data_IF_015903201900
#
_entry.id   IF_015903201900
#
_cell.length_a   1.000
_cell.length_b   1.000
_cell.length_c   1.000
_cell.angle_alpha   90.00
_cell.angle_beta   90.00
_cell.angle_gamma   90.00
#
_symmetry.space_group_name_H-M   'P 1'
#
loop_
_entity.id
_entity.type
_entity.pdbx_description
1 polymer ?
#
# COMPACT_ATOMS: atom_id res chain seq x y z
N UNK A 1 -0.94 22.68 3.34
CA UNK A 1 -1.43 21.97 3.84
C UNK A 1 -1.64 20.54 3.40
N UNK A 2 -0.39 19.75 3.21
CA UNK A 2 -0.47 18.68 2.73
C UNK A 2 -0.98 17.20 3.77
N UNK A 3 -2.57 17.23 3.26
CA UNK A 3 -3.62 16.96 3.84
C UNK A 3 -3.18 15.20 4.28
N UNK A 4 -2.23 14.99 4.93
CA UNK A 4 -1.97 13.40 5.38
C UNK A 4 -3.13 12.73 5.69
N UNK A 5 -3.12 11.78 4.97
CA UNK A 5 -4.48 10.78 5.35
C UNK A 5 -4.10 9.52 6.54
N UNK A 6 -4.76 9.01 7.22
CA UNK A 6 -5.08 7.96 7.75
C UNK A 6 -5.86 6.39 7.47
N UNK A 7 -5.72 5.58 6.90
CA UNK A 7 -6.51 4.50 6.76
C UNK A 7 -6.17 3.35 7.14
N UNK A 8 -7.41 2.89 7.79
CA UNK A 8 -7.23 1.74 8.46
C UNK A 8 -7.46 0.26 7.13
N UNK A 9 -7.08 -0.55 7.61
CA UNK A 9 -7.26 -1.44 6.42
C UNK A 9 -6.49 -3.10 7.13
N UNK A 10 -6.42 -3.63 6.07
CA UNK A 10 -5.96 -5.07 5.63
C UNK A 10 -4.96 -4.86 5.28
N UNK A 11 -2.85 -5.05 5.21
CA UNK A 11 -2.01 -5.14 4.52
C UNK A 11 -2.31 -6.67 3.94
N UNK A 12 -2.29 -6.58 2.75
CA UNK A 12 -2.05 -7.94 1.74
C UNK A 12 -1.67 -7.38 0.44
N UNK A 13 -1.45 -8.84 -0.33
CA UNK A 13 -1.67 -8.31 -1.82
C UNK A 13 -2.91 -9.42 -2.42
N UNK A 14 -2.84 -8.44 -3.86
CA UNK A 14 -4.23 -8.67 -4.33
C UNK A 14 -4.17 -10.35 -5.12
N UNK A 15 -4.93 -11.14 -5.43
CA UNK A 15 -5.14 -11.91 -5.85
C UNK A 15 -4.90 -12.14 -7.63
N UNK A 16 -3.79 -12.71 -8.14
CA UNK A 16 -4.03 -12.47 -9.53
C UNK A 16 -4.98 -12.88 -10.05
N UNK A 17 -5.48 -12.94 -11.75
CA UNK A 17 -6.61 -13.13 -12.26
C UNK A 17 -7.07 -14.82 -11.73
N UNK A 18 -6.16 -15.70 -12.05
CA UNK A 18 -6.35 -17.03 -11.34
C UNK A 18 -6.91 -16.73 -9.98
N UNK A 19 -6.99 -16.32 -9.06
CA UNK A 19 -6.87 -16.47 -7.72
C UNK A 19 -6.15 -16.59 -6.83
N UNK A 20 -4.85 -16.91 -7.40
CA UNK A 20 -3.67 -17.34 -6.83
C UNK A 20 -3.21 -15.66 -5.70
N UNK A 21 -2.49 -15.69 -4.44
CA UNK A 21 -1.80 -15.10 -4.16
C UNK A 21 -0.39 -14.89 -4.26
N UNK A 22 -0.05 -13.97 -5.03
CA UNK A 22 1.14 -14.26 -5.62
C UNK A 22 2.16 -14.18 -3.88
N UNK A 23 3.72 -15.12 -4.06
CA UNK A 23 4.05 -14.50 -3.18
C UNK A 23 5.44 -13.68 -3.29
N UNK A 24 5.42 -12.87 -4.25
CA UNK A 24 6.35 -11.28 -4.15
C UNK A 24 5.23 -10.48 -5.11
N UNK A 25 5.81 -8.97 -4.95
CA UNK A 25 4.76 -8.23 -5.66
C UNK A 25 4.33 -7.16 -4.87
N UNK A 26 3.57 -6.51 -5.61
CA UNK A 26 3.30 -4.87 -4.86
C UNK A 26 2.29 -5.47 -3.68
N UNK A 27 2.27 -4.87 -2.56
CA UNK A 27 1.35 -4.68 -1.12
C UNK A 27 -0.13 -3.72 -1.27
N UNK A 28 -1.12 -3.68 -1.01
CA UNK A 28 -1.80 -3.25 -0.92
C UNK A 28 -2.61 -2.98 0.90
N UNK A 29 -2.68 -1.88 0.45
CA UNK A 29 -3.85 -1.82 1.68
C UNK A 29 -5.74 -1.82 1.31
N UNK A 30 -6.17 -2.78 2.11
CA UNK A 30 -7.79 -2.93 1.78
C UNK A 30 -8.55 -2.52 2.82
N UNK A 31 -8.57 -1.24 2.71
CA UNK A 31 -9.55 -0.46 4.13
C UNK A 31 -10.84 -1.28 4.35
N UNK A 32 -11.35 -0.70 5.66
CA UNK A 32 -12.58 -1.78 5.94
C UNK A 32 -14.11 -1.08 5.13
N UNK A 33 -14.23 -0.34 4.27
CA UNK A 33 -14.70 0.10 3.07
C UNK A 33 -14.65 -0.76 1.99
N UNK A 34 -13.76 -1.60 2.07
CA UNK A 34 -13.62 -2.11 0.66
C UNK A 34 -12.71 -1.52 -0.38
N UNK A 35 -12.03 -0.12 -0.14
CA UNK A 35 -11.39 0.29 -0.93
C UNK A 35 -9.89 -0.12 -0.84
N UNK A 36 -9.28 0.01 -1.97
CA UNK A 36 -7.93 -0.78 -2.13
C UNK A 36 -7.02 0.39 -2.40
N UNK A 37 -5.97 0.30 -1.64
CA UNK A 37 -4.66 1.50 -2.28
C UNK A 37 -3.72 0.34 -2.30
N UNK A 38 -2.66 0.74 -3.08
CA UNK A 38 -1.70 0.32 -3.86
C UNK A 38 -0.54 1.33 -2.55
N UNK A 39 0.47 0.64 -1.96
CA UNK A 39 1.51 1.15 -0.89
C UNK A 39 2.48 1.66 -1.63
N UNK A 40 2.86 2.67 -1.44
CA UNK A 40 4.32 3.29 -2.28
C UNK A 40 4.66 4.12 -0.56
N UNK A 41 6.12 3.64 -0.26
CA UNK A 41 6.87 4.67 0.51
C UNK A 41 7.53 5.46 0.30
N UNK A 42 7.42 5.98 -0.78
CA UNK A 42 7.93 7.09 -2.01
C UNK A 42 7.02 8.35 -2.33
N UNK A 43 7.85 9.43 -2.37
CA UNK A 43 7.05 10.71 -2.60
C UNK A 43 6.43 10.71 -3.99
N UNK A 44 5.41 11.07 -4.02
CA UNK A 44 4.13 11.34 -5.15
C UNK A 44 4.95 11.43 -6.09
N UNK A 45 5.92 12.65 -5.84
CA UNK A 45 6.80 13.25 -7.35
C UNK A 45 8.46 12.39 -7.73
N UNK A 46 8.22 11.12 -7.11
CA UNK A 46 9.16 10.09 -7.52
C UNK A 46 8.88 9.66 -9.12
N UNK A 47 10.07 10.34 -10.21
CA UNK A 47 9.99 9.61 -11.35
C UNK A 47 9.56 7.58 -11.61
N UNK A 48 9.10 7.53 -11.92
CA UNK A 48 9.05 6.17 -12.40
C UNK A 48 7.67 5.31 -12.51
N UNK A 49 7.88 4.29 -13.17
CA UNK A 49 6.40 3.87 -13.51
C UNK A 49 5.63 2.82 -11.91
N UNK A 50 4.68 3.50 -11.49
CA UNK A 50 4.15 2.88 -10.24
C UNK A 50 4.13 1.65 -10.00
N UNK A 51 4.70 0.96 -10.90
CA UNK A 51 4.48 -0.99 -10.29
C UNK A 51 5.44 -1.13 -10.08
N UNK A 52 6.72 -0.72 -10.33
CA UNK A 52 8.52 -0.28 -10.37
C UNK A 52 8.75 0.35 -8.80
N UNK A 53 8.03 1.66 -8.88
CA UNK A 53 8.18 1.89 -7.50
C UNK A 53 7.25 1.00 -6.61
N UNK A 54 6.50 0.49 -6.52
CA UNK A 54 5.62 -0.46 -5.72
C UNK A 54 6.20 -1.81 -5.31
N UNK A 55 7.28 -2.22 -6.49
CA UNK A 55 7.59 -4.07 -6.24
C UNK A 55 8.82 -2.90 -5.17
N UNK A 56 9.60 -2.18 -5.59
CA UNK A 56 11.38 -1.61 -4.40
C UNK A 56 10.00 -1.40 -3.22
N UNK A 57 8.92 -1.07 -2.82
CA UNK A 57 8.60 -1.06 -1.29
C UNK A 57 8.20 -2.68 -0.61
N UNK A 58 8.26 -3.54 -1.68
CA UNK A 58 7.64 -5.07 -1.09
C UNK A 58 8.29 -5.21 0.16
N UNK A 59 9.91 -5.26 0.67
CA UNK A 59 10.39 -5.41 1.57
C UNK A 59 9.99 -4.53 3.00
N UNK A 60 9.26 -3.23 2.60
CA UNK A 60 8.70 -2.55 3.58
C UNK A 60 7.39 -2.71 4.13
N UNK A 61 6.94 -3.60 3.61
CA UNK A 61 5.70 -3.61 3.60
C UNK A 61 5.63 -5.18 4.23
N UNK A 62 6.06 -5.98 3.01
CA UNK A 62 6.08 -7.38 3.27
C UNK A 62 5.53 -7.73 4.88
N UNK A 63 6.15 -7.61 6.00
CA UNK A 63 6.29 -8.26 7.32
C UNK A 63 4.65 -7.53 8.14
N UNK A 64 4.41 -6.84 7.78
CA UNK A 64 3.08 -6.76 7.58
C UNK A 64 1.49 -7.10 7.23
N UNK A 65 2.15 -8.00 6.12
CA UNK A 65 0.88 -8.46 5.43
C UNK A 65 0.11 -9.87 6.51
N UNK A 66 -1.19 -9.67 6.23
CA UNK A 66 -2.11 -10.42 6.73
C UNK A 66 -2.58 -9.67 8.19
N UNK A 67 -2.03 -8.17 8.51
CA UNK A 67 -2.35 -7.65 9.60
C UNK A 67 -3.37 -6.98 8.98
N UNK A 68 -4.21 -6.02 10.09
CA UNK A 68 -5.03 -4.66 10.55
C UNK A 68 -4.38 -4.04 10.92
N UNK A 69 -3.98 -3.02 10.50
CA UNK A 69 -3.51 -1.43 11.02
C UNK A 69 -3.58 -0.17 10.04
N UNK A 70 -3.10 0.68 10.56
CA UNK A 70 -3.38 2.15 9.89
C UNK A 70 -2.43 2.30 9.13
N UNK A 71 -1.91 2.87 7.91
CA UNK A 71 -1.68 3.28 7.64
C UNK A 71 -1.81 5.14 7.18
N UNK A 72 -0.49 6.00 6.97
CA UNK A 72 -0.77 7.04 7.13
C UNK A 72 -0.20 7.73 5.64
N UNK A 73 -0.53 8.44 4.85
CA UNK A 73 -0.02 9.03 3.46
C UNK A 73 -0.78 9.76 2.54
N UNK A 74 0.09 9.96 1.59
CA UNK A 74 -1.47 10.88 0.26
C UNK A 74 -2.16 9.82 -0.20
N UNK A 75 -3.77 10.02 -0.35
CA UNK A 75 -4.34 9.46 -1.29
C UNK A 75 -4.35 10.11 -2.86
N UNK A 76 -3.48 9.50 -3.91
CA UNK A 76 -4.12 9.85 -5.13
C UNK A 76 -4.61 8.65 -6.23
N UNK A 77 -6.13 8.72 -6.28
CA UNK A 77 -6.34 7.16 -6.88
C UNK A 77 -6.41 5.88 -5.70
N UNK A 78 -5.89 5.15 -6.66
CA UNK A 78 -6.07 3.97 -5.60
C UNK A 78 -4.94 3.91 -5.13
N UNK A 79 -3.78 4.50 -4.98
CA UNK A 79 -2.05 4.93 -4.37
C UNK A 79 -2.29 5.06 -3.30
N UNK A 80 -1.53 5.00 -2.56
CA UNK A 80 -1.24 5.67 -0.86
C UNK A 80 0.10 6.10 -1.05
N UNK A 81 0.46 7.15 -1.64
CA UNK A 81 1.53 7.56 -1.18
C UNK A 81 2.68 7.83 -0.33
N UNK A 82 3.44 8.21 -0.02
CA UNK A 82 4.23 8.21 1.38
C UNK A 82 3.90 7.51 2.61
N UNK A 83 3.43 6.36 1.84
CA UNK A 83 3.35 5.33 3.09
C UNK A 83 4.15 5.04 3.90
N UNK A 84 3.42 5.01 5.40
CA UNK A 84 3.89 4.64 6.69
C UNK A 84 3.06 3.67 7.43
N UNK A 85 3.69 2.75 7.82
CA UNK A 85 3.05 2.05 9.03
C UNK A 85 3.26 2.91 10.11
N UNK A 86 1.54 2.88 11.18
CA UNK A 86 1.69 3.47 12.10
C UNK A 86 1.47 2.20 12.73
N UNK A 87 2.54 2.13 13.75
CA UNK A 87 3.07 0.97 15.10
C UNK A 87 2.52 1.87 16.22
N UNK A 88 1.46 1.82 16.83
CA UNK A 88 0.92 1.87 18.23
C UNK A 88 0.82 0.79 18.83
#
# INVERSE_FOLDING_TARGET
MDDEMKVFGRVMRLPAFDGMIPESGPIHLVSNDGEEYLLIAAPQDTPGDVNTLALNCEEIFAPYIGKDLHVSGKILGSILWNAVIDIH
#
